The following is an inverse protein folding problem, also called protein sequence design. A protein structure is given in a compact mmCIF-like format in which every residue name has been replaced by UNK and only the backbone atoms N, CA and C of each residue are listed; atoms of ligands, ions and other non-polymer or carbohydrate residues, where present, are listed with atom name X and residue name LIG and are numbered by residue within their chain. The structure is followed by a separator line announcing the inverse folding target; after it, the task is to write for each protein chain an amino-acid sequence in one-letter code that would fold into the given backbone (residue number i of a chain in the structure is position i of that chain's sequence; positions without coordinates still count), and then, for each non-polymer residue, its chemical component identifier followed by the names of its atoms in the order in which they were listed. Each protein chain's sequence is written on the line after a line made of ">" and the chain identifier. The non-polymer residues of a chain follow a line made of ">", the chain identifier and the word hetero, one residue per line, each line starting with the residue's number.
data_IF_133755600778
#
_entry.id   IF_133755600778
#
_cell.length_a   1.000
_cell.length_b   1.000
_cell.length_c   1.000
_cell.angle_alpha   90.00
_cell.angle_beta   90.00
_cell.angle_gamma   90.00
#
_symmetry.space_group_name_H-M   'P 1'
#
loop_
_entity.id
_entity.type
_entity.pdbx_description
1 polymer ?
#
# COMPACT_ATOMS: atom_id res chain seq x y z
N UNK A 1 9.35 15.86 31.97
CA UNK A 1 8.09 15.12 31.05
C UNK A 1 7.75 15.88 30.09
N UNK A 2 7.49 15.92 28.79
CA UNK A 2 6.62 16.42 27.61
C UNK A 2 5.36 15.85 27.80
N UNK A 3 4.57 16.44 28.17
CA UNK A 3 2.90 15.92 28.54
C UNK A 3 2.55 15.97 26.80
N UNK A 4 2.27 15.21 26.49
CA UNK A 4 1.41 14.32 25.32
C UNK A 4 0.28 15.31 25.30
N UNK A 5 0.25 16.02 24.16
CA UNK A 5 -1.00 16.79 23.61
C UNK A 5 -1.72 15.90 23.87
N UNK A 6 -3.43 15.79 23.83
CA UNK A 6 -4.60 15.06 23.58
C UNK A 6 -5.30 14.77 22.26
N UNK A 7 -5.02 13.62 21.99
CA UNK A 7 -5.29 13.70 20.35
C UNK A 7 -6.84 14.05 19.78
N UNK A 8 -7.02 14.14 18.81
CA UNK A 8 -8.32 14.71 18.11
C UNK A 8 -9.19 12.93 18.21
N UNK A 9 -10.16 13.15 18.77
CA UNK A 9 -11.17 12.00 18.74
C UNK A 9 -11.34 10.90 17.75
N UNK A 10 -10.71 9.88 17.51
CA UNK A 10 -10.45 8.71 16.59
C UNK A 10 -9.21 8.28 16.00
N UNK A 11 -8.33 9.74 16.54
CA UNK A 11 -6.76 9.42 16.35
C UNK A 11 -6.29 8.81 17.72
N UNK A 12 -4.95 8.13 17.53
CA UNK A 12 -4.18 7.41 18.62
C UNK A 12 -2.98 7.62 17.98
N UNK A 13 -1.63 7.57 18.83
CA UNK A 13 -0.45 6.85 18.70
C UNK A 13 -0.21 5.53 18.20
N UNK A 14 0.43 5.10 16.83
CA UNK A 14 0.50 3.74 16.77
C UNK A 14 1.40 3.12 18.29
N UNK A 15 1.60 2.47 18.48
CA UNK A 15 1.94 1.43 19.78
C UNK A 15 2.99 0.46 18.87
N UNK A 16 3.11 0.31 17.37
CA UNK A 16 4.14 -0.20 16.97
C UNK A 16 4.29 0.53 15.86
N UNK A 17 5.26 -0.04 14.55
CA UNK A 17 5.48 0.22 13.21
C UNK A 17 4.55 -0.51 12.59
N UNK A 18 4.39 0.00 11.14
CA UNK A 18 3.32 -0.67 10.33
C UNK A 18 2.95 -0.17 9.13
N UNK A 19 2.20 -0.48 8.33
CA UNK A 19 2.12 0.10 6.85
C UNK A 19 0.73 0.30 6.44
N UNK A 20 0.47 1.59 6.11
CA UNK A 20 -0.69 2.36 6.20
C UNK A 20 -1.79 1.57 5.00
N UNK A 21 -2.64 0.41 5.28
CA UNK A 21 -3.56 0.29 4.50
C UNK A 21 -4.42 0.78 3.15
N UNK A 22 -3.96 1.88 3.32
CA UNK A 22 -4.78 2.86 1.99
C UNK A 22 -3.31 3.62 0.94
N UNK A 23 -2.03 3.61 1.54
CA UNK A 23 -1.12 4.36 0.91
C UNK A 23 0.06 3.48 0.67
N UNK A 24 0.16 2.61 1.58
CA UNK A 24 1.17 1.83 1.56
C UNK A 24 2.57 2.61 2.05
N UNK A 25 2.29 3.41 2.46
CA UNK A 25 3.37 4.15 3.16
C UNK A 25 3.55 3.35 4.73
N UNK A 26 4.99 3.25 5.01
CA UNK A 26 4.80 2.82 6.70
C UNK A 26 5.09 4.11 7.17
N UNK A 27 4.08 3.59 8.90
CA UNK A 27 4.23 4.77 9.74
C UNK A 27 5.05 4.07 10.93
N UNK A 28 5.92 4.90 11.86
CA UNK A 28 6.69 4.62 12.90
C UNK A 28 5.78 4.32 13.96
N UNK A 29 6.15 3.88 14.89
CA UNK A 29 5.91 3.56 16.53
C UNK A 29 5.60 5.08 16.84
N UNK A 30 4.69 5.45 17.82
CA UNK A 30 4.43 6.86 18.00
C UNK A 30 4.07 8.12 17.18
N UNK A 31 4.09 7.31 16.05
CA UNK A 31 3.19 8.19 14.61
C UNK A 31 1.44 8.72 15.31
N UNK A 32 0.67 9.57 14.77
CA UNK A 32 -0.62 9.69 14.79
C UNK A 32 -1.63 8.82 13.38
N UNK A 33 -2.06 7.65 14.13
CA UNK A 33 -2.93 6.59 12.81
C UNK A 33 -4.46 7.08 13.31
N UNK A 34 -5.13 6.83 12.42
CA UNK A 34 -6.74 6.92 12.41
C UNK A 34 -7.09 4.97 12.11
N UNK A 35 -8.40 4.86 12.84
CA UNK A 35 -9.12 3.69 12.25
C UNK A 35 -9.31 4.09 11.00
N UNK A 36 -9.09 3.01 9.71
CA UNK A 36 -9.10 2.48 8.17
C UNK A 36 -10.05 1.41 8.12
N UNK A 37 -11.36 1.24 8.24
CA UNK A 37 -11.64 0.15 8.69
C UNK A 37 -11.87 -0.87 9.30
N UNK A 38 -10.93 -2.12 9.49
CA UNK A 38 -10.58 -2.98 10.32
C UNK A 38 -9.18 -3.26 10.86
N UNK A 39 -8.69 -1.85 9.69
CA UNK A 39 -7.33 -2.21 10.06
C UNK A 39 -6.55 -0.46 10.70
N UNK A 40 -5.34 0.20 10.94
CA UNK A 40 -5.06 1.13 11.20
C UNK A 40 -4.25 1.66 9.65
N UNK A 41 -4.17 3.18 9.40
CA UNK A 41 -3.80 3.78 8.64
C UNK A 41 -3.42 5.60 8.97
N UNK A 42 -2.74 6.06 8.26
CA UNK A 42 -2.31 7.81 8.67
C UNK A 42 -3.67 8.40 8.30
N UNK A 43 -3.70 9.29 8.84
CA UNK A 43 -4.98 10.57 9.55
C UNK A 43 -5.72 11.01 8.00
N UNK A 44 -4.38 11.50 7.45
CA UNK A 44 -4.91 12.01 5.92
C UNK A 44 -5.08 11.07 4.85
N UNK A 45 -4.61 9.66 4.97
CA UNK A 45 -5.63 8.41 3.97
C UNK A 45 -6.79 8.30 4.37
N UNK A 46 -7.68 9.07 4.05
CA UNK A 46 -8.58 8.90 4.14
C UNK A 46 -9.17 7.50 3.38
N UNK A 47 -9.82 6.48 4.55
CA UNK A 47 -10.97 5.32 3.64
C UNK A 47 -11.60 5.90 2.37
N UNK A 48 -10.79 6.12 1.48
CA UNK A 48 -11.55 5.90 0.48
C UNK A 48 -11.54 4.39 -0.05
N UNK A 49 -12.29 4.04 0.04
CA UNK A 49 -12.86 2.49 -0.17
C UNK A 49 -11.95 2.19 -1.48
N UNK A 50 -10.84 2.52 -1.91
CA UNK A 50 -9.77 1.60 -3.06
C UNK A 50 -10.66 0.30 -3.60
N UNK A 51 -11.13 0.76 -4.51
CA UNK A 51 -11.68 -0.47 -5.41
C UNK A 51 -10.46 -1.29 -5.77
N UNK A 52 -11.05 -3.02 -5.73
CA UNK A 52 -9.63 -3.53 -5.69
C UNK A 52 -8.93 -3.42 -6.71
N UNK A 53 -9.28 -3.01 -7.69
CA UNK A 53 -8.59 -2.57 -9.02
C UNK A 53 -7.58 -1.41 -8.51
N UNK A 54 -7.87 -0.19 -8.09
CA UNK A 54 -6.76 0.88 -7.43
C UNK A 54 -6.06 0.37 -6.20
N UNK A 55 -6.31 -0.79 -5.52
CA UNK A 55 -5.41 -0.89 -4.62
C UNK A 55 -4.10 -2.35 -5.04
N UNK A 56 -4.70 -2.70 -6.41
CA UNK A 56 -3.75 -3.80 -7.36
C UNK A 56 -2.99 -2.52 -8.31
N UNK A 57 -3.68 -1.88 -8.43
CA UNK A 57 -2.72 -0.78 -9.30
C UNK A 57 -1.55 -0.41 -8.25
N UNK A 58 -1.77 0.18 -6.65
CA UNK A 58 -1.06 0.91 -6.39
C UNK A 58 -0.01 0.06 -5.81
N UNK A 59 -0.58 -1.14 -5.15
CA UNK A 59 0.50 -2.18 -5.07
C UNK A 59 1.20 -2.90 -6.27
N UNK A 60 1.11 -2.64 -7.28
CA UNK A 60 1.73 -2.95 -9.02
C UNK A 60 2.79 -1.54 -8.92
N UNK A 61 2.42 -0.69 -8.94
CA UNK A 61 3.25 0.88 -8.93
C UNK A 61 4.17 0.63 -8.14
N UNK A 62 4.05 0.69 -6.61
CA UNK A 62 5.29 0.73 -5.87
C UNK A 62 6.03 -0.27 -5.89
N UNK A 63 5.52 -1.73 -6.65
CA UNK A 63 6.60 -2.65 -6.93
C UNK A 63 7.31 -2.66 -8.38
N UNK A 64 7.00 -1.39 -9.08
CA UNK A 64 7.79 -0.71 -10.11
C UNK A 64 8.81 -0.04 -9.74
N UNK A 65 8.07 0.99 -9.01
CA UNK A 65 9.15 1.83 -8.31
C UNK A 65 10.14 1.33 -7.52
N UNK A 66 9.92 0.62 -6.69
CA UNK A 66 10.94 0.09 -5.78
C UNK A 66 11.84 -0.80 -6.53
N UNK A 67 12.02 -1.17 -7.98
CA UNK A 67 12.28 -1.76 -8.67
C UNK A 67 12.28 -3.70 -8.83
N UNK A 68 11.65 -4.01 -7.67
CA UNK A 68 11.39 -5.53 -7.61
C UNK A 68 11.34 -5.90 -8.71
N UNK A 69 10.54 -5.42 -9.50
CA UNK A 69 9.63 -6.62 -11.00
C UNK A 69 11.15 -6.24 -11.81
N UNK A 70 11.96 -5.53 -11.57
CA UNK A 70 12.99 -5.43 -12.72
C UNK A 70 13.96 -6.32 -11.92
N UNK A 71 14.04 -6.31 -10.54
CA UNK A 71 15.23 -7.39 -10.16
C UNK A 71 15.24 -8.55 -9.86
N UNK A 72 13.99 -8.98 -9.94
CA UNK A 72 13.52 -10.72 -10.46
C UNK A 72 13.52 -11.19 -11.51
N UNK A 73 13.88 -10.46 -12.55
CA UNK A 73 13.33 -10.31 -14.37
C UNK A 73 14.83 -10.35 -14.65
N UNK A 74 15.22 -10.86 -16.16
CA UNK A 74 16.17 -10.72 -16.69
C UNK A 74 16.23 -9.55 -17.82
N UNK A 75 16.59 -8.73 -17.97
CA UNK A 75 16.57 -7.27 -19.41
C UNK A 75 15.86 -7.74 -19.72
N UNK A 76 15.99 -9.00 -21.01
CA UNK A 76 15.62 -9.28 -21.96
C UNK A 76 13.62 -9.96 -22.04
N UNK A 77 13.79 -10.11 -20.87
CA UNK A 77 12.35 -10.24 -20.08
C UNK A 77 10.98 -9.18 -19.81
N UNK A 78 12.02 -7.76 -19.82
CA UNK A 78 11.59 -6.59 -19.33
C UNK A 78 10.53 -6.33 -20.22
N UNK A 79 11.22 -6.30 -21.50
CA UNK A 79 10.51 -6.01 -23.08
C UNK A 79 9.29 -7.02 -23.04
N UNK A 80 9.46 -8.56 -22.77
CA UNK A 80 8.43 -9.45 -22.98
C UNK A 80 7.66 -8.73 -21.90
N UNK A 81 6.11 -7.89 -21.92
CA UNK A 81 5.12 -7.41 -21.62
C UNK A 81 4.74 -9.11 -20.94
N UNK A 82 3.35 -9.04 -20.02
CA UNK A 82 3.12 -10.17 -19.67
C UNK A 82 2.04 -10.70 -21.02
N UNK A 83 2.73 -11.69 -22.11
CA UNK A 83 2.05 -11.90 -23.30
C UNK A 83 0.76 -12.25 -22.95
N UNK A 84 -0.28 -11.78 -23.70
CA UNK A 84 -1.78 -12.56 -23.44
C UNK A 84 -1.23 -14.35 -23.55
N UNK A 85 -1.03 -15.15 -22.71
CA UNK A 85 -1.57 -16.28 -23.40
C UNK A 85 -2.78 -16.26 -24.14
N UNK A 86 -2.21 -16.99 -25.26
CA UNK A 86 -3.21 -17.17 -26.93
C UNK A 86 -3.70 -18.35 -26.48
N UNK A 87 -4.56 -18.54 -25.33
CA UNK A 87 -5.45 -19.57 -25.15
C UNK A 87 -6.92 -19.75 -26.34
N UNK A 88 -5.89 -20.24 -27.64
CA UNK A 88 -7.31 -20.26 -28.59
C UNK A 88 -8.33 -21.21 -27.82
N UNK A 89 -9.45 -20.63 -28.20
CA UNK A 89 -10.86 -21.29 -28.08
C UNK A 89 -10.39 -22.39 -28.87
N UNK A 90 -10.22 -23.80 -28.45
CA UNK A 90 -11.27 -25.02 -28.70
C UNK A 90 -12.64 -24.66 -28.71
N UNK A 91 -12.57 -25.15 -30.47
CA UNK A 91 -14.36 -25.34 -30.91
C UNK A 91 -14.60 -26.43 -30.65
#
# INVERSE_FOLDING_TARGET
>A
MKKAVPLPRGLVRAAYAGTCPACFKDYGKGEVIRKAGESWGLPGCAPRQMSVAEREFARKKARIESGETFRSRKPSDWRRGASVSSTRPAR
#
